data_IF_435514184549
#
_entry.id   IF_435514184549
#
_cell.length_a   1.000
_cell.length_b   1.000
_cell.length_c   1.000
_cell.angle_alpha   90.00
_cell.angle_beta   90.00
_cell.angle_gamma   90.00
#
_symmetry.space_group_name_H-M   'P 1'
#
loop_
_entity.id
_entity.type
_entity.pdbx_description
1 polymer ?
#
# COMPACT_ATOMS: atom_id res chain seq x y z
N UNK A 1 16.21 15.10 2.87
CA UNK A 1 14.82 15.52 1.82
C UNK A 1 13.93 15.20 1.67
N UNK A 2 12.72 15.71 1.78
CA UNK A 2 11.38 15.08 1.67
C UNK A 2 10.97 14.30 -0.41
N UNK A 3 9.75 13.77 -0.07
CA UNK A 3 9.39 12.64 -1.65
C UNK A 3 9.66 14.00 -2.74
N UNK A 4 9.95 13.91 -3.27
CA UNK A 4 9.95 14.62 -5.02
C UNK A 4 8.05 14.61 -5.36
N UNK A 5 7.84 16.29 -5.14
CA UNK A 5 6.63 16.49 -5.37
C UNK A 5 5.97 15.42 -5.99
N UNK A 6 5.70 15.14 -7.50
CA UNK A 6 5.48 14.24 -8.57
C UNK A 6 5.22 12.89 -8.05
N UNK A 7 6.43 12.08 -6.77
CA UNK A 7 6.13 11.03 -6.22
C UNK A 7 5.15 10.97 -5.11
N UNK A 8 5.03 12.08 -4.40
CA UNK A 8 4.29 12.42 -3.57
C UNK A 8 2.28 12.59 -4.31
N UNK A 9 2.34 13.63 -5.27
CA UNK A 9 1.04 13.38 -5.85
C UNK A 9 0.82 12.23 -6.48
N UNK A 10 1.76 11.87 -7.28
CA UNK A 10 1.00 10.30 -7.66
C UNK A 10 0.84 9.16 -6.55
N UNK A 11 1.49 9.23 -5.24
CA UNK A 11 1.37 8.31 -4.29
C UNK A 11 -0.44 8.52 -3.83
N UNK A 12 -0.39 9.82 -3.73
CA UNK A 12 -1.89 10.05 -2.73
C UNK A 12 -3.04 9.64 -3.91
N UNK A 13 -2.67 9.62 -4.97
CA UNK A 13 -3.67 9.58 -6.01
C UNK A 13 -3.78 8.15 -6.25
N UNK A 14 -2.96 7.32 -6.91
CA UNK A 14 -2.83 5.59 -6.71
C UNK A 14 -3.57 5.27 -5.42
N UNK A 15 -2.58 6.01 -4.15
CA UNK A 15 -3.86 5.27 -3.11
C UNK A 15 -4.90 5.57 -2.58
N UNK A 16 -5.74 6.37 -3.60
CA UNK A 16 -7.22 7.18 -2.99
C UNK A 16 -7.33 6.15 -4.60
N UNK A 17 -7.24 6.04 -5.65
CA UNK A 17 -7.43 5.09 -6.60
C UNK A 17 -7.83 3.43 -6.22
N UNK A 18 -6.59 3.12 -5.46
CA UNK A 18 -6.68 2.18 -4.52
C UNK A 18 -7.92 1.50 -4.14
N UNK A 19 -8.19 2.35 -3.21
CA UNK A 19 -9.58 2.48 -2.12
C UNK A 19 -10.88 2.79 -3.23
N UNK A 20 -10.62 2.88 -4.28
CA UNK A 20 -11.92 3.11 -5.02
C UNK A 20 -12.18 1.92 -5.34
N UNK A 21 -10.96 1.35 -5.90
CA UNK A 21 -11.03 -0.09 -6.48
C UNK A 21 -10.76 -1.19 -5.46
N UNK A 22 -11.21 -1.46 -4.34
CA UNK A 22 -11.02 -1.92 -3.06
C UNK A 22 -10.92 -3.66 -2.78
N UNK A 23 -12.28 -3.59 -3.32
CA UNK A 23 -12.78 -5.19 -3.53
C UNK A 23 -11.83 -5.90 -4.91
N UNK A 24 -11.56 -5.59 -5.67
CA UNK A 24 -11.49 -6.85 -6.89
C UNK A 24 -9.62 -6.51 -6.52
N UNK A 25 -9.08 -5.98 -5.47
CA UNK A 25 -7.77 -5.68 -5.34
C UNK A 25 -7.49 -6.94 -4.29
N UNK A 26 -8.24 -6.76 -3.48
CA UNK A 26 -8.36 -7.50 -2.05
C UNK A 26 -8.89 -8.73 -2.16
N UNK A 27 -9.05 -9.07 -3.47
CA UNK A 27 -9.70 -10.51 -4.22
C UNK A 27 -8.36 -11.04 -4.49
N UNK A 28 -7.72 -10.30 -5.13
CA UNK A 28 -6.48 -10.99 -5.57
C UNK A 28 -5.23 -11.06 -5.41
N UNK A 29 -5.54 -10.42 -3.87
CA UNK A 29 -4.47 -10.56 -3.02
C UNK A 29 -4.62 -11.67 -1.49
N UNK A 30 -6.00 -12.05 -1.68
CA UNK A 30 -6.50 -12.92 -1.07
C UNK A 30 -5.93 -14.44 -1.75
N UNK A 31 -6.59 -14.15 -3.15
CA UNK A 31 -6.11 -15.43 -3.63
C UNK A 31 -4.79 -15.76 -3.72
N UNK A 32 -3.96 -14.75 -3.70
CA UNK A 32 -2.48 -14.96 -4.26
C UNK A 32 -2.06 -15.15 -3.20
N UNK A 33 -2.10 -14.69 -1.87
CA UNK A 33 -1.92 -15.49 -0.23
C UNK A 33 -2.44 -17.00 -0.36
N UNK A 34 -3.43 -17.37 -0.01
CA UNK A 34 -3.91 -18.32 -0.57
C UNK A 34 -3.02 -19.90 -1.50
N UNK A 35 -2.69 -19.40 -2.11
CA UNK A 35 -1.81 -20.12 -3.80
C UNK A 35 -0.80 -20.54 -2.80
N UNK A 36 0.13 -19.45 -2.21
CA UNK A 36 1.14 -19.73 -1.64
C UNK A 36 1.14 -20.44 -0.53
N UNK A 37 0.05 -20.54 0.54
CA UNK A 37 -0.14 -21.50 1.84
C UNK A 37 -0.28 -20.54 2.85
N UNK A 38 -0.23 -18.91 2.90
CA UNK A 38 -0.36 -18.27 3.82
C UNK A 38 -2.29 -18.23 3.85
N UNK A 39 -2.51 -17.87 4.85
CA UNK A 39 -4.21 -17.14 5.30
C UNK A 39 -4.17 -16.26 5.40
N UNK A 40 -5.32 -15.77 4.32
CA UNK A 40 -5.59 -14.50 3.98
C UNK A 40 -6.69 -13.93 5.02
N UNK A 41 -5.71 -13.28 6.75
CA UNK A 41 -6.37 -12.76 7.18
C UNK A 41 -5.97 -11.54 7.17
N UNK A 42 -6.96 -11.03 8.36
CA UNK A 42 -6.49 -9.54 8.10
C UNK A 42 -5.03 -8.90 8.28
N UNK A 43 -4.45 -9.25 9.20
CA UNK A 43 -2.79 -9.08 9.71
C UNK A 43 -2.13 -9.06 8.60
N UNK A 44 -2.09 -10.41 7.71
CA UNK A 44 -1.65 -11.03 6.56
C UNK A 44 -1.61 -9.95 5.33
N UNK A 45 -3.44 -9.53 5.42
CA UNK A 45 -3.83 -8.27 4.12
C UNK A 45 -2.86 -7.23 4.20
N UNK A 46 -3.20 -6.82 5.18
CA UNK A 46 -2.85 -5.49 5.72
C UNK A 46 -1.49 -5.40 5.00
N UNK A 47 -0.67 -6.71 6.15
CA UNK A 47 1.20 -6.17 6.15
C UNK A 47 1.45 -6.47 4.26
N UNK A 48 0.85 -7.11 3.93
CA UNK A 48 0.88 -7.63 1.81
C UNK A 48 0.86 -6.09 1.46
N UNK A 49 -0.13 -5.76 1.62
CA UNK A 49 -0.67 -4.23 1.37
C UNK A 49 0.19 -3.24 1.60
N UNK A 50 0.78 -3.22 2.83
CA UNK A 50 2.00 -2.40 3.42
C UNK A 50 3.21 -2.84 2.40
N UNK A 51 3.37 -3.92 2.38
CA UNK A 51 4.80 -3.86 1.50
C UNK A 51 4.52 -4.09 -0.02
N UNK A 52 3.62 -4.01 -0.86
CA UNK A 52 3.45 -3.47 -1.78
C UNK A 52 3.41 -2.21 -1.93
N UNK A 53 3.12 -1.26 -1.13
CA UNK A 53 3.51 0.34 -1.12
C UNK A 53 4.92 0.50 -0.97
N UNK A 54 5.46 -0.07 -0.33
CA UNK A 54 7.33 0.11 -0.07
C UNK A 54 7.43 -0.23 -0.80
N UNK A 55 7.07 -1.30 -1.58
CA UNK A 55 8.08 -1.65 -2.87
C UNK A 55 7.75 -0.98 -3.90
N UNK A 56 6.69 -0.55 -4.08
CA UNK A 56 6.45 0.30 -5.60
C UNK A 56 6.98 1.70 -5.36
N UNK A 57 6.86 2.57 -4.45
CA UNK A 57 7.09 3.71 -4.06
C UNK A 57 9.16 3.35 -4.32
N UNK A 58 9.79 2.65 -3.44
CA UNK A 58 10.96 2.05 -3.29
C UNK A 58 11.60 2.27 -4.71
N UNK A 59 10.67 1.46 -5.16
CA UNK A 59 11.25 1.07 -7.05
C UNK A 59 11.18 2.14 -7.57
N UNK A 60 10.22 2.81 -7.68
CA UNK A 60 9.88 3.96 -8.73
C UNK A 60 11.09 5.18 -8.05
N UNK A 61 11.59 5.53 -7.11
CA UNK A 61 12.34 6.25 -6.78
C UNK A 61 13.74 5.51 -6.82
N UNK A 62 14.40 4.46 -7.03
CA UNK A 62 15.02 3.31 -7.74
C UNK A 62 15.27 4.37 -9.07
N UNK A 63 14.20 3.84 -9.83
CA UNK A 63 14.32 4.15 -11.44
C UNK A 63 14.59 5.59 -11.62
N UNK A 64 13.98 6.59 -11.07
CA UNK A 64 14.15 7.71 -11.01
C UNK A 64 15.58 8.46 -10.71
N UNK A 65 16.18 7.95 -9.76
CA UNK A 65 17.33 8.75 -9.24
C UNK A 65 18.40 7.96 -8.91
N UNK A 66 18.18 6.45 -9.53
CA UNK A 66 19.31 5.46 -9.28
C UNK A 66 19.91 5.15 -7.54
N UNK A 67 18.48 4.68 -7.12
CA UNK A 67 18.71 4.90 -5.55
C UNK A 67 18.17 4.56 -4.78
N UNK A 68 17.94 3.91 -3.47
CA UNK A 68 16.70 3.73 -2.50
C UNK A 68 16.58 4.88 -1.79
N UNK A 69 15.25 5.16 -1.03
CA UNK A 69 14.38 5.95 -0.51
C UNK A 69 15.66 6.55 0.63
N UNK A 70 15.78 7.71 0.98
CA UNK A 70 16.14 8.40 1.94
C UNK A 70 15.04 8.11 3.25
N UNK A 71 15.91 8.29 4.43
CA UNK A 71 15.29 8.22 5.51
C UNK A 71 13.48 8.78 5.94
N UNK A 72 14.12 10.20 5.16
CA UNK A 72 12.83 11.07 5.22
C UNK A 72 12.13 10.97 4.52
N UNK A 73 12.41 10.58 2.98
CA UNK A 73 11.23 10.25 1.67
C UNK A 73 10.54 9.33 2.16
N UNK A 74 11.14 8.22 3.28
CA UNK A 74 10.24 6.56 3.80
C UNK A 74 9.78 7.36 4.87
N UNK A 75 9.73 7.85 5.64
CA UNK A 75 8.88 8.33 6.59
C UNK A 75 7.79 9.40 6.54
N UNK A 76 8.04 10.20 5.10
CA UNK A 76 7.06 11.48 4.38
C UNK A 76 6.10 10.06 3.37
N UNK A 77 6.55 8.80 2.67
CA UNK A 77 5.48 7.64 2.35
C UNK A 77 4.96 7.10 3.62
N UNK A 78 5.13 6.49 4.47
CA UNK A 78 4.53 6.13 5.49
C UNK A 78 3.67 7.37 6.44
N UNK A 79 4.15 8.58 6.23
CA UNK A 79 2.81 9.51 6.74
C UNK A 79 1.55 9.86 5.68
N UNK A 80 1.85 9.66 4.49
CA UNK A 80 0.63 9.28 3.58
C UNK A 80 0.37 8.36 3.49
N UNK A 81 0.74 6.91 3.42
CA UNK A 81 0.30 5.73 3.76
C UNK A 81 -0.59 5.42 5.04
N UNK A 82 -0.18 5.84 6.37
CA UNK A 82 -1.08 6.19 7.66
C UNK A 82 -2.27 7.22 7.23
N UNK A 83 -2.45 8.32 6.26
CA UNK A 83 -3.38 9.14 6.04
C UNK A 83 -4.66 8.17 5.66
N UNK A 84 -4.37 7.37 4.85
CA UNK A 84 -5.24 6.45 4.02
C UNK A 84 -5.61 5.31 4.45
N UNK A 85 -4.64 4.77 5.81
CA UNK A 85 -5.17 3.39 6.61
C UNK A 85 -5.99 2.85 7.04
N UNK A 86 -6.68 3.98 7.94
CA UNK A 86 -8.13 3.56 8.71
C UNK A 86 -9.31 3.26 7.39
N UNK A 87 -9.15 3.91 6.66
CA UNK A 87 -10.03 4.02 5.20
C UNK A 87 -10.05 2.28 4.88
N UNK A 88 -8.61 2.19 4.86
CA UNK A 88 -8.14 0.32 4.21
C UNK A 88 -8.74 -0.67 5.14
N UNK A 89 -8.02 -0.09 6.38
CA UNK A 89 -8.77 -0.86 7.69
C UNK A 89 -10.29 -1.42 7.72
N UNK A 90 -11.02 -0.37 7.42
CA UNK A 90 -12.31 -0.71 7.26
C UNK A 90 -13.10 -1.46 6.34
N UNK A 91 -12.54 -1.11 5.15
CA UNK A 91 -12.82 -1.78 3.78
C UNK A 91 -12.25 -3.22 4.09
N UNK A 92 -11.31 -3.42 4.66
CA UNK A 92 -11.17 -4.81 5.11
C UNK A 92 -11.44 -5.29 5.53
N UNK A 93 -11.49 -4.92 6.60
CA UNK A 93 -12.72 -5.74 7.55
C UNK A 93 -14.15 -5.76 7.38
N UNK A 94 -14.52 -5.03 6.33
CA UNK A 94 -15.91 -5.21 5.62
C UNK A 94 -15.78 -6.03 4.39
N UNK A 95 -14.78 -6.38 3.72
CA UNK A 95 -14.70 -7.26 2.64
C UNK A 95 -14.43 -8.73 3.77
N UNK A 96 -13.78 -8.62 4.58
CA UNK A 96 -14.03 -10.02 5.54
C UNK A 96 -15.03 -10.62 6.19
N UNK A 97 -15.45 -9.60 6.43
CA UNK A 97 -17.14 -9.60 7.32
C UNK A 97 -17.07 -9.80 8.81
N UNK A 98 -15.86 -8.56 8.97
CA UNK A 98 -15.50 -8.47 10.24
C UNK A 98 -16.58 -7.34 10.66
N UNK A 99 -17.90 -7.28 10.70
CA UNK A 99 -18.97 -6.12 11.73
C UNK A 99 -18.44 -6.25 13.59
#
# INVERSE_FOLDING_TARGET
>A
MTLPDEVRANLEEVLSAWLENFEPIAEAERDFLARIGIEPMRETMLSYTAGVVDTVVGSYIHTLFNRGMTDDEDAEMIAVFKEKLPEFEHKLDEFLGRD
#
